data_IF_402688794166
#
_entry.id   IF_402688794166
#
_cell.length_a   1.000
_cell.length_b   1.000
_cell.length_c   1.000
_cell.angle_alpha   90.00
_cell.angle_beta   90.00
_cell.angle_gamma   90.00
#
_symmetry.space_group_name_H-M   'P 1'
#
loop_
_entity.id
_entity.type
_entity.pdbx_description
1 polymer ?
#
# COMPACT_ATOMS: atom_id res chain seq x y z
N UNK A 1 -28.18 12.79 2.82
CA UNK A 1 -27.54 12.88 3.58
C UNK A 1 -26.53 13.11 3.67
N UNK A 2 -25.48 13.52 3.40
CA UNK A 2 -23.81 12.39 3.39
C UNK A 2 -23.70 12.91 4.84
N UNK A 3 -23.39 12.14 5.66
CA UNK A 3 -23.50 12.10 7.44
C UNK A 3 -21.74 13.02 7.32
N UNK A 4 -21.66 13.90 8.09
CA UNK A 4 -20.55 15.00 8.44
C UNK A 4 -19.48 14.39 8.47
N UNK A 5 -19.38 13.22 9.01
CA UNK A 5 -17.66 11.99 9.21
C UNK A 5 -17.20 12.01 7.96
N UNK A 6 -18.28 11.85 6.91
CA UNK A 6 -17.27 11.56 5.39
C UNK A 6 -17.01 12.79 4.85
N UNK A 7 -17.08 13.93 5.45
CA UNK A 7 -16.80 14.97 4.47
C UNK A 7 -15.20 15.27 4.97
N UNK A 8 -15.00 15.06 6.17
CA UNK A 8 -13.67 14.77 6.51
C UNK A 8 -12.32 13.92 6.12
N UNK A 9 -12.74 13.25 5.26
CA UNK A 9 -11.83 12.10 4.84
C UNK A 9 -12.46 12.26 2.46
N UNK A 10 -11.88 13.03 1.78
CA UNK A 10 -12.12 13.17 0.36
C UNK A 10 -10.75 13.26 -0.46
N UNK A 11 -9.88 12.22 -0.74
CA UNK A 11 -8.61 11.63 -1.01
C UNK A 11 -9.23 11.73 -2.73
N UNK A 12 -10.27 11.26 -2.87
CA UNK A 12 -10.87 11.73 -4.18
C UNK A 12 -11.56 12.34 -4.66
N UNK A 13 -12.16 13.53 -3.65
CA UNK A 13 -12.93 14.73 -4.55
C UNK A 13 -14.08 14.37 -4.52
N UNK A 14 -15.32 15.20 -4.09
CA UNK A 14 -16.57 14.47 -4.50
C UNK A 14 -17.40 15.99 -5.25
N UNK A 15 -18.70 15.05 -5.39
CA UNK A 15 -19.86 15.73 -6.02
C UNK A 15 -19.13 15.59 -7.97
N UNK A 16 -19.71 16.19 -8.60
CA UNK A 16 -19.49 16.32 -9.95
C UNK A 16 -18.19 16.01 -10.73
N UNK A 17 -16.86 16.72 -9.70
CA UNK A 17 -16.04 16.04 -10.22
C UNK A 17 -15.47 15.67 -9.41
N UNK A 18 -15.52 14.66 -8.50
CA UNK A 18 -14.88 13.72 -8.00
C UNK A 18 -14.36 13.04 -8.97
N UNK A 19 -12.99 12.10 -8.38
CA UNK A 19 -12.67 11.07 -9.20
C UNK A 19 -13.14 10.04 -9.98
N UNK A 20 -13.33 9.43 -10.95
CA UNK A 20 -14.31 8.39 -11.60
C UNK A 20 -13.68 7.29 -11.13
N UNK A 21 -12.58 7.30 -11.13
CA UNK A 21 -11.69 5.93 -10.28
C UNK A 21 -10.68 5.72 -9.12
N UNK A 22 -12.08 6.32 -8.33
CA UNK A 22 -11.70 6.14 -7.01
C UNK A 22 -12.17 4.92 -6.39
N UNK A 23 -13.25 3.74 -6.89
CA UNK A 23 -13.37 2.44 -6.65
C UNK A 23 -11.93 2.03 -7.34
N UNK A 24 -11.48 2.00 -8.31
CA UNK A 24 -10.44 1.33 -9.12
C UNK A 24 -9.11 1.25 -8.30
N UNK A 25 -9.28 2.79 -7.36
CA UNK A 25 -8.14 2.66 -6.59
C UNK A 25 -8.13 2.25 -5.52
N UNK A 26 -9.26 2.25 -4.94
CA UNK A 26 -9.54 0.83 -3.75
C UNK A 26 -9.23 -0.02 -3.65
N UNK A 27 -9.89 -0.83 -4.89
CA UNK A 27 -9.29 -2.34 -5.24
C UNK A 27 -7.80 -2.36 -5.78
N UNK A 28 -7.57 -1.45 -6.58
CA UNK A 28 -5.51 -1.30 -6.81
C UNK A 28 -4.79 -1.70 -5.34
N UNK A 29 -5.10 -0.63 -4.90
CA UNK A 29 -4.43 -0.51 -3.62
C UNK A 29 -4.60 -1.08 -2.41
N UNK A 30 -5.97 -1.95 -2.41
CA UNK A 30 -6.21 -3.37 -1.49
C UNK A 30 -5.87 -4.60 -1.89
N UNK A 31 -5.63 -4.83 -3.19
CA UNK A 31 -4.89 -6.04 -3.91
C UNK A 31 -3.35 -5.77 -3.35
N UNK A 32 -2.84 -4.81 -4.06
CA UNK A 32 -1.60 -4.68 -3.69
C UNK A 32 -0.61 -4.90 -2.67
N UNK A 33 -1.58 -4.47 -1.22
CA UNK A 33 -1.20 -4.13 -0.04
C UNK A 33 -1.44 -5.62 0.42
N UNK A 34 -2.64 -6.56 0.22
CA UNK A 34 -3.05 -7.49 0.41
C UNK A 34 -2.36 -8.51 0.21
N UNK A 35 -1.62 -8.53 -1.36
CA UNK A 35 -0.25 -9.02 -1.60
C UNK A 35 0.79 -9.01 -1.30
N UNK A 36 1.37 -7.83 -0.83
CA UNK A 36 2.58 -7.25 -0.23
C UNK A 36 2.42 -8.01 1.43
N UNK A 37 1.18 -8.16 1.69
CA UNK A 37 1.54 -8.39 3.27
C UNK A 37 0.97 -9.74 3.10
N UNK A 38 0.37 -10.68 1.94
CA UNK A 38 0.31 -12.01 2.41
C UNK A 38 1.62 -12.79 2.01
N UNK A 39 2.01 -12.54 0.73
CA UNK A 39 3.09 -13.34 0.57
C UNK A 39 4.52 -13.30 0.96
N UNK A 40 5.33 -11.43 1.78
CA UNK A 40 6.12 -11.09 2.30
C UNK A 40 6.20 -10.56 3.51
N UNK A 41 7.28 -11.35 4.06
CA UNK A 41 7.82 -10.62 5.48
C UNK A 41 9.09 -9.31 4.79
N UNK A 42 8.74 -8.31 5.57
CA UNK A 42 9.32 -6.86 5.04
C UNK A 42 10.75 -7.23 6.29
N UNK A 43 11.85 -7.29 5.44
CA UNK A 43 13.09 -6.40 6.65
C UNK A 43 13.41 -5.27 6.46
N UNK A 44 14.14 -3.92 7.09
CA UNK A 44 14.75 -2.58 6.94
C UNK A 44 15.66 -2.47 7.17
N UNK A 45 16.56 -1.68 6.77
CA UNK A 45 17.67 -0.98 7.49
C UNK A 45 17.59 -0.49 8.94
N UNK A 46 17.80 -0.68 9.99
CA UNK A 46 17.13 0.31 11.14
C UNK A 46 16.25 -0.10 11.96
N UNK A 47 15.39 0.30 12.81
CA UNK A 47 14.37 0.11 13.49
C UNK A 47 13.20 0.75 12.84
N UNK A 48 13.28 1.84 12.09
CA UNK A 48 12.10 2.35 11.51
C UNK A 48 11.90 3.21 10.15
N UNK A 49 11.28 3.14 9.60
CA UNK A 49 10.88 3.70 8.18
C UNK A 49 10.74 5.36 8.57
N UNK A 50 11.75 6.23 7.75
CA UNK A 50 11.45 7.25 7.32
C UNK A 50 10.59 8.20 6.82
N UNK A 51 9.44 8.43 7.29
CA UNK A 51 7.93 8.77 6.54
C UNK A 51 7.90 10.47 6.55
N UNK A 52 9.49 11.37 6.20
CA UNK A 52 9.18 12.96 5.93
C UNK A 52 8.80 13.25 4.74
N UNK A 53 8.01 13.93 4.21
CA UNK A 53 7.63 14.21 2.70
C UNK A 53 8.33 14.73 2.37
N UNK A 54 8.70 14.15 0.88
CA UNK A 54 9.02 15.44 0.04
C UNK A 54 8.42 16.67 -0.27
N UNK A 55 9.45 17.92 -0.38
CA UNK A 55 8.13 18.88 -0.89
C UNK A 55 8.05 18.75 -2.16
N UNK A 56 6.41 18.76 -2.87
CA UNK A 56 6.05 18.71 -3.84
C UNK A 56 4.82 19.10 -3.72
N UNK A 57 4.32 19.73 -5.39
CA UNK A 57 2.98 20.79 -5.60
C UNK A 57 2.05 19.89 -6.01
N UNK A 58 1.92 18.69 -6.38
CA UNK A 58 0.60 17.82 -6.30
C UNK A 58 0.83 16.77 -6.00
N UNK A 59 1.71 15.67 -5.42
CA UNK A 59 1.53 14.52 -5.59
C UNK A 59 2.93 14.65 -4.03
N UNK A 60 2.59 13.41 -3.07
CA UNK A 60 3.00 13.44 -1.74
C UNK A 60 4.47 12.31 -2.15
N UNK A 61 5.34 12.33 -2.13
CA UNK A 61 6.65 11.35 -1.96
C UNK A 61 7.63 11.57 -0.50
N UNK A 62 7.88 10.09 -0.60
CA UNK A 62 9.03 10.17 0.79
C UNK A 62 10.01 11.12 0.51
N UNK A 63 10.71 11.56 1.14
CA UNK A 63 12.11 12.92 1.42
C UNK A 63 12.73 11.92 1.17
N UNK A 64 12.78 10.39 1.65
CA UNK A 64 13.78 9.82 1.77
C UNK A 64 13.53 8.59 1.13
N UNK A 65 14.03 7.51 0.22
CA UNK A 65 13.96 6.66 -0.75
C UNK A 65 13.60 5.36 0.40
N UNK A 66 12.56 5.09 0.01
CA UNK A 66 12.37 3.61 1.48
C UNK A 66 13.52 2.34 0.47
N UNK A 67 14.18 1.75 1.61
CA UNK A 67 14.83 0.95 1.57
C UNK A 67 14.79 -0.15 2.45
N UNK A 68 13.80 -1.42 1.95
CA UNK A 68 13.65 -2.50 2.48
C UNK A 68 13.64 -3.70 1.30
N UNK A 69 13.75 -4.91 1.68
CA UNK A 69 13.82 -6.15 1.28
C UNK A 69 12.58 -7.17 1.55
N UNK A 70 12.00 -7.48 0.63
CA UNK A 70 10.69 -8.36 0.60
C UNK A 70 11.19 -9.92 0.99
N UNK A 71 11.07 -10.34 2.06
CA UNK A 71 11.28 -11.72 2.43
C UNK A 71 10.44 -12.92 1.97
N UNK A 72 10.53 -13.85 0.85
CA UNK A 72 9.47 -14.89 0.85
C UNK A 72 8.32 -15.56 2.03
N UNK A 73 7.36 -15.73 2.60
CA UNK A 73 7.03 -16.38 3.44
C UNK A 73 6.76 -17.81 3.74
N UNK A 74 7.10 -18.07 2.25
CA UNK A 74 6.77 -19.34 1.47
C UNK A 74 8.00 -19.55 1.01
N UNK A 75 9.12 -20.26 1.39
CA UNK A 75 10.21 -20.38 0.64
C UNK A 75 10.46 -21.61 -0.60
N UNK A 76 9.31 -22.33 -0.20
CA UNK A 76 8.85 -23.46 -0.82
C UNK A 76 7.58 -23.94 -1.02
N UNK A 77 7.07 -24.06 -2.30
CA UNK A 77 5.59 -24.29 -2.76
C UNK A 77 5.31 -25.99 -2.68
N UNK A 78 6.36 -26.81 -2.35
CA UNK A 78 6.03 -28.18 -2.22
C UNK A 78 6.11 -29.12 -0.95
N UNK A 79 4.95 -29.48 -0.12
CA UNK A 79 5.27 -30.66 0.64
C UNK A 79 5.32 -31.91 0.53
N UNK A 80 6.14 -32.29 -0.75
CA UNK A 80 5.02 -33.96 -1.11
C UNK A 80 6.07 -34.22 -2.29
N UNK A 81 7.64 -34.17 -2.53
CA UNK A 81 8.39 -34.96 -3.36
C UNK A 81 9.54 -35.40 -3.17
N UNK A 82 9.26 -35.42 -2.30
CA UNK A 82 10.87 -36.37 -1.12
C UNK A 82 10.26 -37.48 -0.19
N UNK A 83 9.21 -38.22 -0.65
CA UNK A 83 8.99 -39.46 -0.26
C UNK A 83 8.04 -40.63 -1.59
N UNK A 84 8.52 -40.86 -2.53
CA UNK A 84 8.31 -41.66 -3.31
C UNK A 84 9.62 -41.73 -3.82
#
# INVERSE_FOLDING_TARGET
MIKEEVLKYIPFGSGRRGCPGSNLAYLSAGIAIGVMVQCFDWKIEGDKVNMEEARGTMMVAMAHPLKCTPLLRYPNPLPSLVFV
#
